data_IF_701584687687
#
_entry.id   IF_701584687687
#
_cell.length_a   1.000
_cell.length_b   1.000
_cell.length_c   1.000
_cell.angle_alpha   90.00
_cell.angle_beta   90.00
_cell.angle_gamma   90.00
#
_symmetry.space_group_name_H-M   'P 1'
#
loop_
_entity.id
_entity.type
_entity.pdbx_description
1 polymer ?
#
# COMPACT_ATOMS: atom_id res chain seq x y z
N UNK A 1 7.61 33.17 38.79
CA UNK A 1 8.48 31.91 39.06
C UNK A 1 7.36 30.71 38.97
N UNK A 2 7.46 30.15 37.64
CA UNK A 2 6.84 28.93 36.88
C UNK A 2 6.08 27.74 38.18
N UNK A 3 4.88 27.66 38.09
CA UNK A 3 4.05 26.93 39.24
C UNK A 3 4.30 25.55 38.84
N UNK A 4 4.73 25.27 36.93
CA UNK A 4 4.83 24.11 36.58
C UNK A 4 6.07 23.58 37.09
N UNK A 5 7.45 24.12 37.63
CA UNK A 5 8.60 23.49 38.17
C UNK A 5 8.72 23.00 39.51
N UNK A 6 7.55 23.23 40.50
CA UNK A 6 7.02 22.54 41.68
C UNK A 6 6.43 21.31 41.66
N UNK A 7 5.80 21.12 40.34
CA UNK A 7 4.71 19.85 39.92
C UNK A 7 5.48 18.37 40.47
N UNK A 8 5.15 17.42 40.94
CA UNK A 8 5.97 16.72 40.37
C UNK A 8 6.28 15.72 39.23
N UNK A 9 7.15 14.73 39.27
CA UNK A 9 7.28 14.48 37.63
C UNK A 9 6.65 13.68 37.05
N UNK A 10 5.51 12.96 37.83
CA UNK A 10 4.70 12.05 37.09
C UNK A 10 3.01 12.95 36.38
N UNK A 11 3.01 14.37 36.98
CA UNK A 11 2.16 15.30 36.93
C UNK A 11 2.41 16.13 36.01
N UNK A 12 4.03 16.31 35.08
CA UNK A 12 4.68 16.68 34.52
C UNK A 12 4.90 15.66 32.95
N UNK A 13 5.21 14.62 33.39
CA UNK A 13 5.08 13.69 32.00
C UNK A 13 3.49 13.67 31.65
N UNK A 14 2.30 13.51 32.35
CA UNK A 14 1.02 13.42 32.09
C UNK A 14 0.56 15.10 31.27
N UNK A 15 1.43 15.86 31.44
CA UNK A 15 1.06 16.92 30.80
C UNK A 15 1.82 17.19 29.43
N UNK A 16 3.57 16.58 29.48
CA UNK A 16 4.09 17.10 28.66
C UNK A 16 3.49 15.83 27.33
N UNK A 17 2.93 14.63 27.81
CA UNK A 17 2.47 13.89 26.63
C UNK A 17 1.38 14.37 25.95
N UNK A 18 0.96 15.61 26.26
CA UNK A 18 -0.07 16.07 25.28
C UNK A 18 0.36 17.23 24.32
N UNK A 19 1.84 17.43 24.37
CA UNK A 19 2.09 18.51 23.45
C UNK A 19 2.87 17.75 22.22
N UNK A 20 2.56 18.82 21.37
CA UNK A 20 3.38 18.48 19.58
C UNK A 20 4.31 18.37 20.17
N UNK A 21 5.12 17.54 18.67
CA UNK A 21 6.67 17.70 18.92
C UNK A 21 7.43 18.85 19.15
N UNK A 22 7.00 19.25 18.38
CA UNK A 22 7.64 20.94 18.26
C UNK A 22 7.93 21.51 20.14
N UNK A 23 6.53 21.43 20.80
CA UNK A 23 6.38 22.26 22.23
C UNK A 23 7.06 21.51 22.45
N UNK A 24 7.35 19.86 22.90
CA UNK A 24 8.39 18.97 23.18
C UNK A 24 9.70 19.54 23.55
N UNK A 25 10.26 20.10 22.31
CA UNK A 25 11.68 20.65 21.66
C UNK A 25 11.52 21.88 22.88
N UNK A 26 10.90 22.72 22.65
CA UNK A 26 10.68 24.09 23.42
C UNK A 26 10.87 23.76 24.87
N UNK A 27 9.99 23.21 25.46
CA UNK A 27 10.10 22.92 26.86
C UNK A 27 11.70 22.06 27.46
N UNK A 28 12.16 21.00 26.32
CA UNK A 28 13.45 20.71 26.88
C UNK A 28 14.51 21.67 27.13
N UNK A 29 14.30 23.08 25.80
CA UNK A 29 15.60 24.08 26.18
C UNK A 29 14.75 24.92 27.60
N UNK A 30 14.11 24.78 28.13
CA UNK A 30 13.62 25.61 29.67
C UNK A 30 14.58 25.69 30.53
N UNK A 31 14.87 24.16 31.37
CA UNK A 31 15.81 23.39 32.02
C UNK A 31 16.07 22.72 31.92
N UNK A 32 16.90 21.71 33.02
CA UNK A 32 17.44 20.78 33.15
C UNK A 32 16.81 19.55 33.65
N UNK A 33 15.50 20.08 34.48
CA UNK A 33 14.46 18.76 34.60
C UNK A 33 13.32 18.73 33.47
N UNK A 34 12.91 19.83 33.14
CA UNK A 34 12.38 19.54 31.90
C UNK A 34 13.23 18.83 30.63
N UNK A 35 14.50 18.95 30.67
CA UNK A 35 15.31 18.68 29.40
C UNK A 35 15.47 17.01 30.04
N UNK A 36 15.56 16.51 31.22
CA UNK A 36 15.59 14.90 31.29
C UNK A 36 13.91 14.36 31.75
N UNK A 37 12.60 15.04 31.90
CA UNK A 37 11.39 14.87 31.80
C UNK A 37 11.42 14.21 30.06
N UNK A 38 11.89 15.12 29.48
CA UNK A 38 11.32 14.95 27.75
C UNK A 38 12.05 14.14 27.01
N UNK A 39 13.48 13.15 27.77
CA UNK A 39 13.78 12.16 27.52
C UNK A 39 13.81 11.36 28.09
N UNK A 40 12.29 10.98 28.45
CA UNK A 40 11.78 9.68 28.84
C UNK A 40 11.51 9.22 27.32
N UNK A 41 11.41 7.91 27.16
CA UNK A 41 10.86 7.38 26.15
C UNK A 41 9.69 7.27 25.58
N UNK A 42 8.82 7.04 27.18
CA UNK A 42 7.27 6.93 26.90
C UNK A 42 6.59 8.64 26.27
N UNK A 43 7.25 9.37 26.74
CA UNK A 43 7.07 10.75 25.83
C UNK A 43 6.67 10.87 24.84
N UNK A 44 8.13 10.49 24.24
CA UNK A 44 7.88 10.05 22.73
C UNK A 44 7.29 8.98 21.93
N UNK A 45 6.74 7.64 22.58
CA UNK A 45 6.30 6.98 22.29
C UNK A 45 4.62 7.45 22.34
N UNK A 46 4.22 8.39 23.21
CA UNK A 46 2.79 8.80 23.37
C UNK A 46 2.94 9.56 22.46
N UNK A 47 3.69 11.00 21.72
CA UNK A 47 3.78 11.60 20.75
C UNK A 47 3.77 11.22 19.64
N UNK A 48 4.55 9.83 19.03
CA UNK A 48 4.07 8.94 17.93
C UNK A 48 2.65 8.42 17.79
N UNK A 49 2.14 8.02 19.05
CA UNK A 49 0.83 7.65 18.54
C UNK A 49 -0.13 8.18 19.07
N UNK A 50 -0.15 9.51 19.43
CA UNK A 50 -1.05 10.74 19.87
C UNK A 50 -1.27 12.08 18.46
N UNK A 51 -0.07 12.04 17.42
CA UNK A 51 0.18 12.55 16.66
C UNK A 51 -0.94 12.40 15.76
N UNK A 52 -2.07 13.30 15.53
CA UNK A 52 -3.14 13.62 14.99
C UNK A 52 -2.80 13.87 13.34
N UNK A 53 -1.82 14.51 13.48
CA UNK A 53 -0.88 15.26 11.55
C UNK A 53 -0.19 14.73 11.00
N UNK A 54 0.45 13.59 11.78
CA UNK A 54 1.42 12.76 11.19
C UNK A 54 1.69 12.01 10.37
N UNK A 55 2.09 11.46 9.56
CA UNK A 55 2.09 10.47 8.51
C UNK A 55 3.43 9.29 9.15
N UNK A 56 3.73 8.65 9.67
CA UNK A 56 4.72 7.73 10.69
C UNK A 56 4.62 6.30 9.80
N UNK A 57 6.38 6.12 9.56
CA UNK A 57 6.35 4.75 9.30
C UNK A 57 5.75 3.71 10.34
N UNK A 58 5.17 2.83 9.87
CA UNK A 58 5.18 1.77 11.02
C UNK A 58 6.56 0.99 11.54
N UNK A 59 7.11 1.06 12.56
CA UNK A 59 8.10 0.81 13.52
C UNK A 59 7.41 0.08 14.91
N UNK A 60 8.23 -0.98 14.79
CA UNK A 60 7.55 -1.71 15.86
C UNK A 60 8.63 -0.52 17.19
N UNK A 61 7.53 -0.19 18.20
CA UNK A 61 8.09 0.50 18.85
C UNK A 61 8.75 0.09 20.65
N UNK A 62 8.91 -1.25 20.42
CA UNK A 62 9.53 -1.78 21.27
C UNK A 62 11.02 -2.16 21.29
N UNK A 63 11.14 -1.90 20.02
CA UNK A 63 12.68 -2.11 19.75
C UNK A 63 13.29 -0.43 19.31
N UNK A 64 12.92 0.48 18.93
CA UNK A 64 13.28 1.86 18.90
C UNK A 64 13.66 2.46 20.03
N UNK A 65 15.04 2.89 20.13
CA UNK A 65 15.53 3.99 21.18
C UNK A 65 14.82 4.99 21.47
N UNK A 66 14.26 5.82 22.41
CA UNK A 66 14.28 7.41 23.00
C UNK A 66 14.95 7.85 21.63
N UNK A 67 16.08 8.17 20.90
CA UNK A 67 16.68 8.44 19.89
C UNK A 67 15.83 8.76 18.90
N UNK A 68 15.51 7.14 18.23
CA UNK A 68 14.98 6.82 17.40
C UNK A 68 13.72 7.41 17.38
N UNK A 69 12.82 7.32 18.27
CA UNK A 69 11.60 7.59 18.38
C UNK A 69 11.26 8.79 18.15
N UNK A 70 12.53 9.83 18.83
CA UNK A 70 12.34 11.42 18.94
C UNK A 70 12.61 11.72 17.11
N UNK A 71 13.67 11.22 16.14
CA UNK A 71 13.90 11.29 15.04
C UNK A 71 12.78 11.05 14.65
N UNK A 72 12.04 10.12 14.50
CA UNK A 72 11.23 9.51 13.82
C UNK A 72 10.09 10.48 13.92
N UNK A 73 9.94 11.14 14.85
CA UNK A 73 8.66 12.31 15.23
C UNK A 73 8.87 13.43 14.81
N UNK A 74 9.97 14.16 14.72
CA UNK A 74 10.53 15.12 14.63
C UNK A 74 10.70 14.86 12.73
N UNK A 75 11.17 13.83 12.39
CA UNK A 75 10.48 13.96 10.71
C UNK A 75 9.52 13.40 10.01
N UNK A 76 8.33 13.21 10.95
CA UNK A 76 7.26 13.14 10.31
C UNK A 76 6.51 14.75 10.27
N UNK A 77 6.46 15.19 11.98
CA UNK A 77 6.04 16.88 11.46
C UNK A 77 6.67 17.53 10.35
N UNK A 78 8.15 17.52 10.30
CA UNK A 78 8.87 18.50 9.39
C UNK A 78 8.87 18.00 8.09
N UNK A 79 8.22 16.63 7.91
CA UNK A 79 7.44 16.72 6.57
C UNK A 79 5.98 16.99 6.83
N UNK A 80 5.08 16.65 7.76
CA UNK A 80 3.74 17.44 7.56
C UNK A 80 3.93 19.34 7.44
N UNK A 81 4.61 19.65 8.07
CA UNK A 81 4.77 21.38 7.91
C UNK A 81 5.02 21.72 6.46
N UNK A 82 6.36 20.84 5.80
CA UNK A 82 6.56 20.60 4.14
C UNK A 82 5.22 21.06 3.01
N UNK A 83 4.47 19.48 3.87
CA UNK A 83 3.53 19.59 2.54
C UNK A 83 2.42 20.36 2.72
N UNK A 84 2.37 21.20 4.35
CA UNK A 84 1.25 21.83 4.36
C UNK A 84 1.40 23.25 3.80
N UNK A 85 2.84 23.49 3.33
CA UNK A 85 3.59 24.44 2.65
C UNK A 85 4.51 24.48 1.21
N UNK A 86 3.52 24.68 0.51
CA UNK A 86 3.83 24.50 -1.10
C UNK A 86 5.17 25.22 -1.78
N UNK A 87 4.93 26.37 -0.62
CA UNK A 87 6.34 26.87 -1.05
C UNK A 87 7.30 26.75 -0.55
N UNK A 88 7.40 26.06 0.66
CA UNK A 88 8.72 25.37 1.07
C UNK A 88 9.19 24.51 0.30
N UNK A 89 8.09 23.65 -0.37
CA UNK A 89 8.81 22.47 -1.55
C UNK A 89 9.78 22.64 -2.77
N UNK A 90 9.52 24.06 -3.07
CA UNK A 90 10.76 24.15 -4.03
C UNK A 90 12.05 24.20 -3.47
N UNK A 91 12.26 24.42 -2.16
CA UNK A 91 13.89 24.22 -1.68
C UNK A 91 14.25 22.88 -1.62
N UNK A 92 13.10 21.91 -1.60
CA UNK A 92 13.72 20.63 -0.89
C UNK A 92 13.98 19.66 -2.49
N UNK A 93 13.95 19.80 -3.74
CA UNK A 93 13.54 18.93 -4.78
C UNK A 93 15.00 18.65 -5.38
N UNK A 94 16.14 19.31 -4.75
CA UNK A 94 17.23 19.46 -4.75
C UNK A 94 17.96 17.94 -4.68
N UNK A 95 17.83 16.77 -4.88
CA UNK A 95 17.68 15.35 -5.21
C UNK A 95 17.06 14.88 -6.04
N UNK A 96 17.32 15.58 -6.77
CA UNK A 96 16.96 15.17 -8.25
C UNK A 96 17.76 13.56 -9.20
N UNK A 97 17.50 12.51 -9.12
CA UNK A 97 18.18 11.62 -9.56
C UNK A 97 17.27 11.47 -11.29
N UNK A 98 18.61 11.49 -12.48
CA UNK A 98 17.91 10.75 -13.62
C UNK A 98 18.37 8.97 -14.05
N UNK A 99 17.33 8.35 -14.33
CA UNK A 99 17.60 7.42 -15.21
C UNK A 99 17.78 7.62 -16.66
N UNK A 100 18.41 7.50 -17.26
CA UNK A 100 18.49 7.18 -18.79
C UNK A 100 18.58 5.93 -19.14
N UNK A 101 18.30 5.52 -21.11
CA UNK A 101 18.69 4.42 -21.96
C UNK A 101 20.08 3.95 -21.22
N UNK A 102 21.44 4.63 -21.14
CA UNK A 102 22.52 4.05 -21.03
C UNK A 102 22.66 3.85 -19.48
N UNK A 103 22.26 4.57 -19.18
CA UNK A 103 22.16 3.93 -17.42
C UNK A 103 21.59 2.86 -17.06
N UNK A 104 20.14 2.27 -17.69
CA UNK A 104 19.78 1.22 -17.30
C UNK A 104 20.23 0.39 -18.81
N UNK A 105 20.51 0.77 -19.39
CA UNK A 105 20.95 -0.16 -20.47
C UNK A 105 19.69 -1.18 -21.16
N UNK A 106 18.56 -0.42 -21.19
CA UNK A 106 17.34 -0.80 -21.75
C UNK A 106 16.94 0.96 -22.27
N UNK A 107 16.20 0.47 -23.61
CA UNK A 107 15.33 1.74 -23.63
C UNK A 107 14.04 1.61 -22.73
N UNK A 108 14.10 2.82 -22.25
CA UNK A 108 13.14 3.33 -21.72
C UNK A 108 11.95 3.62 -21.69
N UNK A 109 11.60 3.86 -22.92
CA UNK A 109 10.45 3.96 -23.87
C UNK A 109 9.74 2.55 -24.30
N UNK A 110 10.43 1.54 -23.89
CA UNK A 110 9.99 0.35 -23.99
C UNK A 110 9.25 -0.41 -22.39
N UNK A 111 10.13 0.33 -21.71
CA UNK A 111 9.41 0.14 -20.45
C UNK A 111 7.68 0.19 -20.02
N UNK A 112 7.27 -1.36 -19.64
CA UNK A 112 5.16 -1.70 -19.81
C UNK A 112 5.33 -1.55 -18.81
N UNK A 113 5.91 -1.75 -17.31
CA UNK A 113 5.67 -1.39 -16.09
C UNK A 113 6.22 -0.71 -15.04
N UNK A 114 5.70 0.10 -14.60
CA UNK A 114 6.26 0.71 -13.20
C UNK A 114 6.05 0.04 -11.61
N UNK A 115 6.97 -0.25 -10.57
CA UNK A 115 6.61 -0.09 -9.23
C UNK A 115 7.30 0.73 -8.12
N UNK A 116 6.47 1.41 -7.58
CA UNK A 116 7.69 1.50 -6.19
C UNK A 116 7.35 0.88 -4.89
N UNK A 117 7.98 0.68 -4.51
CA UNK A 117 8.16 -0.63 -3.24
C UNK A 117 8.76 0.49 -1.96
N UNK A 118 7.42 0.26 -0.83
CA UNK A 118 8.43 0.80 0.02
C UNK A 118 9.14 2.56 0.24
N UNK A 119 8.74 3.06 -0.74
CA UNK A 119 9.29 4.38 -1.02
C UNK A 119 11.04 4.19 -1.51
N UNK A 120 10.89 2.47 -1.30
CA UNK A 120 13.17 2.64 -0.92
C UNK A 120 13.18 2.13 -2.78
N UNK A 121 12.32 0.83 -3.46
CA UNK A 121 13.01 0.10 -4.49
C UNK A 121 11.97 0.67 -5.67
N UNK A 122 13.00 1.25 -6.58
CA UNK A 122 12.04 1.45 -7.57
C UNK A 122 12.25 -0.16 -8.80
N UNK A 123 11.76 -0.59 -9.39
CA UNK A 123 10.73 -1.85 -10.45
C UNK A 123 10.79 -1.24 -11.37
N UNK A 124 10.88 -1.38 -12.53
CA UNK A 124 11.00 -1.06 -13.78
C UNK A 124 10.96 -2.22 -14.64
N UNK A 125 9.79 -2.52 -15.06
CA UNK A 125 9.72 -4.08 -16.32
C UNK A 125 10.01 -3.23 -17.45
N UNK A 126 10.72 -4.07 -18.53
CA UNK A 126 10.84 -4.06 -19.90
C UNK A 126 10.76 -5.27 -20.14
N UNK A 127 10.59 -6.09 -21.31
CA UNK A 127 9.87 -6.86 -21.99
C UNK A 127 11.01 -8.12 -21.73
N UNK A 128 12.28 -7.69 -21.45
CA UNK A 128 13.11 -8.96 -21.61
C UNK A 128 14.25 -8.72 -20.12
N UNK A 129 13.77 -7.76 -19.90
CA UNK A 129 14.83 -6.92 -18.66
C UNK A 129 13.74 -6.65 -17.18
N UNK A 130 14.20 -7.27 -16.21
CA UNK A 130 13.25 -6.45 -14.67
C UNK A 130 14.68 -6.25 -14.07
N UNK A 131 14.51 -4.60 -13.50
CA UNK A 131 15.46 -3.64 -13.39
C UNK A 131 14.85 -3.86 -11.71
N UNK A 132 15.82 -3.69 -10.58
CA UNK A 132 15.42 -3.09 -9.17
C UNK A 132 16.78 -1.95 -8.67
N UNK A 133 16.01 -0.98 -8.50
CA UNK A 133 16.70 0.05 -8.04
C UNK A 133 16.92 0.19 -6.30
N UNK A 134 17.98 0.80 -5.82
CA UNK A 134 17.70 0.95 -4.15
C UNK A 134 17.78 2.72 -4.26
N UNK A 135 16.72 3.47 -4.36
CA UNK A 135 16.57 4.56 -4.37
C UNK A 135 17.43 5.37 -3.56
N UNK A 136 17.68 4.70 -1.74
CA UNK A 136 18.24 4.96 -0.57
C UNK A 136 20.11 5.46 -1.34
N UNK A 137 20.45 4.68 -1.95
CA UNK A 137 21.74 4.33 -2.19
C UNK A 137 22.10 4.64 -3.49
N UNK A 138 20.88 4.69 -4.23
CA UNK A 138 20.50 5.67 -5.99
C UNK A 138 21.31 4.35 -6.61
N UNK A 139 21.52 3.18 -6.66
CA UNK A 139 21.97 2.41 -7.74
C UNK A 139 20.97 1.10 -7.78
N UNK A 140 21.63 0.52 -9.04
CA UNK A 140 21.11 -1.08 -9.69
C UNK A 140 21.34 -2.32 -8.20
N UNK A 141 20.14 -2.46 -7.88
CA UNK A 141 20.13 -3.50 -6.52
C UNK A 141 20.47 -5.21 -6.90
N UNK A 142 19.86 -4.94 -8.19
CA UNK A 142 19.16 -6.36 -9.36
C UNK A 142 18.86 -6.28 -10.30
N UNK A 143 18.78 -7.27 -11.28
CA UNK A 143 19.20 -7.89 -12.69
C UNK A 143 19.03 -8.87 -13.40
N UNK A 144 17.02 -8.88 -13.64
CA UNK A 144 16.79 -10.23 -14.54
C UNK A 144 16.65 -10.15 -15.90
N UNK A 145 17.67 -10.71 -16.39
CA UNK A 145 17.50 -10.69 -18.21
C UNK A 145 16.83 -12.06 -18.44
N UNK A 146 15.78 -12.00 -18.74
CA UNK A 146 14.99 -12.64 -19.75
C UNK A 146 16.02 -14.02 -20.29
N UNK A 147 15.79 -15.32 -20.25
CA UNK A 147 16.65 -15.97 -21.67
C UNK A 147 15.59 -15.60 -22.78
N UNK A 148 16.55 -16.01 -23.82
CA UNK A 148 16.06 -15.59 -25.13
C UNK A 148 15.42 -16.20 -25.34
N UNK A 149 14.18 -16.26 -26.59
CA UNK A 149 12.43 -16.14 -26.77
C UNK A 149 11.39 -16.24 -25.59
N UNK A 150 12.38 -15.43 -24.33
CA UNK A 150 11.54 -15.30 -23.23
C UNK A 150 11.02 -14.26 -23.37
N UNK A 151 9.47 -13.77 -22.99
CA UNK A 151 8.99 -12.49 -23.11
C UNK A 151 8.11 -12.67 -21.81
N UNK A 152 8.30 -11.41 -20.91
CA UNK A 152 7.63 -11.35 -19.70
C UNK A 152 6.42 -10.50 -19.71
N UNK A 153 5.37 -11.36 -19.49
CA UNK A 153 4.05 -10.78 -19.32
C UNK A 153 3.54 -10.49 -18.13
N UNK A 154 3.42 -9.16 -17.91
CA UNK A 154 2.96 -8.69 -16.65
C UNK A 154 1.31 -8.97 -15.49
N UNK A 155 2.06 -9.71 -14.82
CA UNK A 155 0.67 -9.57 -14.04
C UNK A 155 0.90 -8.73 -13.40
N UNK A 156 -0.88 -8.28 -13.47
CA UNK A 156 -0.85 -6.49 -12.42
C UNK A 156 -0.93 -6.80 -10.92
N UNK A 157 0.27 -6.24 -10.38
CA UNK A 157 0.71 -6.35 -9.14
C UNK A 157 0.04 -5.33 -8.06
N UNK A 158 -1.21 -5.75 -7.77
CA UNK A 158 -1.50 -4.96 -6.51
C UNK A 158 -0.94 -5.69 -5.39
N UNK A 159 0.68 -5.64 -5.16
CA UNK A 159 1.21 -6.23 -3.86
C UNK A 159 1.01 -5.09 -2.95
N UNK A 160 -0.37 -5.57 -1.84
CA UNK A 160 -0.52 -4.97 -0.80
C UNK A 160 -0.21 -5.52 0.52
N UNK A 161 1.50 -5.29 0.69
CA UNK A 161 2.02 -5.36 1.81
C UNK A 161 1.19 -4.72 3.12
N UNK A 162 0.36 -5.00 3.81
CA UNK A 162 -0.17 -4.24 5.44
C UNK A 162 0.99 -4.08 5.90
N UNK A 163 1.71 -3.08 5.95
CA UNK A 163 3.13 -2.80 6.22
C UNK A 163 3.38 -3.30 8.26
N UNK A 164 2.64 -3.82 8.23
CA UNK A 164 2.76 -4.48 9.69
C UNK A 164 3.69 -5.84 9.77
N UNK A 165 4.17 -6.44 8.69
CA UNK A 165 5.33 -7.67 8.86
C UNK A 165 6.12 -6.91 7.82
N UNK A 166 7.37 -6.46 9.00
CA UNK A 166 8.71 -6.04 8.32
C UNK A 166 9.69 -7.23 8.30
N UNK A 167 9.39 -8.17 8.93
CA UNK A 167 9.91 -9.34 9.12
C UNK A 167 9.80 -10.36 7.85
N UNK A 168 8.75 -10.02 6.78
CA UNK A 168 8.53 -11.68 6.04
C UNK A 168 8.97 -10.72 4.74
N UNK A 169 9.57 -11.84 3.63
CA UNK A 169 10.30 -11.86 2.43
C UNK A 169 9.08 -11.45 1.64
N UNK A 170 9.30 -10.29 0.37
CA UNK A 170 8.35 -9.45 -0.27
C UNK A 170 9.03 -10.65 -1.37
N UNK A 171 7.34 -10.70 -1.91
CA UNK A 171 7.50 -11.64 -3.32
C UNK A 171 6.88 -10.71 -4.46
N UNK A 172 7.67 -10.62 -5.65
CA UNK A 172 7.34 -9.77 -6.48
C UNK A 172 7.22 -11.12 -7.86
N UNK A 173 5.97 -11.03 -8.59
CA UNK A 173 5.53 -12.07 -9.28
C UNK A 173 5.50 -11.59 -10.85
N UNK A 174 6.22 -12.55 -11.86
CA UNK A 174 6.56 -12.28 -12.90
C UNK A 174 6.15 -13.14 -14.09
N UNK A 175 5.95 -13.67 -15.19
CA UNK A 175 5.64 -14.50 -16.12
C UNK A 175 6.87 -14.82 -17.05
N UNK A 176 7.46 -15.58 -17.24
CA UNK A 176 8.77 -15.57 -18.00
C UNK A 176 8.88 -16.52 -18.78
N UNK A 177 7.54 -16.92 -19.75
CA UNK A 177 7.47 -17.25 -21.36
C UNK A 177 5.92 -17.31 -21.41
N UNK A 178 5.76 -16.95 -22.36
CA UNK A 178 4.08 -17.07 -23.32
C UNK A 178 4.38 -18.71 -23.35
N UNK A 179 5.36 -19.66 -23.92
CA UNK A 179 5.47 -21.12 -23.92
C UNK A 179 5.64 -21.99 -22.49
N UNK A 180 6.47 -21.82 -21.60
CA UNK A 180 6.45 -22.07 -20.39
C UNK A 180 5.26 -22.26 -19.59
N UNK A 181 4.84 -20.86 -19.58
CA UNK A 181 4.02 -20.45 -18.79
C UNK A 181 4.30 -20.67 -17.00
N UNK A 182 5.77 -19.88 -17.19
CA UNK A 182 6.41 -20.44 -15.68
C UNK A 182 6.25 -18.91 -14.94
N UNK A 183 5.28 -19.10 -13.81
CA UNK A 183 6.16 -17.78 -13.22
C UNK A 183 6.80 -17.64 -12.12
N UNK A 184 7.67 -16.82 -12.42
CA UNK A 184 8.74 -16.44 -11.53
C UNK A 184 8.35 -15.21 -10.50
N UNK A 185 9.11 -15.78 -9.12
CA UNK A 185 9.18 -14.56 -7.97
C UNK A 185 10.70 -13.74 -7.86
N UNK A 186 10.05 -13.07 -7.50
CA UNK A 186 11.44 -11.84 -6.85
C UNK A 186 11.13 -11.87 -5.49
N UNK A 187 12.06 -12.86 -4.51
CA UNK A 187 11.87 -12.57 -3.04
C UNK A 187 12.92 -10.92 -2.63
N UNK A 188 12.17 -10.57 -2.22
CA UNK A 188 13.06 -8.98 -1.62
C UNK A 188 13.33 -9.04 -0.11
N UNK A 189 14.41 -9.66 0.63
CA UNK A 189 14.40 -9.66 2.36
C UNK A 189 14.10 -8.35 2.73
N UNK A 190 13.66 -8.24 3.86
CA UNK A 190 14.18 -6.86 4.92
C UNK A 190 15.46 -6.68 4.72
N UNK A 191 16.28 -7.70 4.81
CA UNK A 191 17.98 -7.06 4.26
C UNK A 191 18.21 -6.49 3.22
N UNK A 192 17.73 -6.12 2.67
CA UNK A 192 17.60 -5.79 0.96
C UNK A 192 18.12 -6.91 -0.04
N UNK A 193 18.39 -7.96 0.56
CA UNK A 193 18.93 -9.17 -0.61
C UNK A 193 17.62 -9.40 -1.28
N UNK A 194 17.90 -9.58 -2.85
CA UNK A 194 17.03 -9.96 -3.86
C UNK A 194 17.19 -11.73 -4.11
N UNK A 195 16.36 -12.37 -4.06
CA UNK A 195 17.02 -13.74 -5.02
C UNK A 195 15.67 -14.15 -5.24
N UNK A 196 15.98 -14.75 -6.52
CA UNK A 196 14.56 -15.56 -7.98
C UNK A 196 14.35 -16.46 -6.86
N UNK A 197 13.16 -17.21 -7.09
CA UNK A 197 12.45 -18.42 -6.74
C UNK A 197 11.47 -18.64 -7.91
N UNK A 198 12.19 -19.89 -8.43
CA UNK A 198 11.09 -20.20 -9.53
C UNK A 198 9.51 -21.52 -8.63
N UNK A 199 8.62 -20.78 -8.85
CA UNK A 199 7.00 -21.33 -8.63
C UNK A 199 7.09 -21.82 -9.50
N UNK A 200 7.28 -23.37 -9.88
CA UNK A 200 6.57 -24.24 -10.79
C UNK A 200 5.03 -24.47 -10.19
N UNK A 201 4.94 -24.63 -9.01
CA UNK A 201 3.29 -24.35 -8.77
C UNK A 201 2.26 -23.72 -9.38
N UNK A 202 2.87 -22.32 -9.79
CA UNK A 202 2.21 -21.27 -10.34
C UNK A 202 1.84 -21.65 -12.17
N UNK A 203 2.55 -22.75 -12.63
CA UNK A 203 2.63 -22.73 -14.14
C UNK A 203 1.51 -22.53 -14.24
N UNK A 204 0.43 -21.13 -15.19
CA UNK A 204 -0.82 -21.88 -15.44
C UNK A 204 -0.99 -22.37 -17.20
N UNK A 205 -1.87 -22.58 -17.23
CA UNK A 205 -2.45 -23.04 -18.86
C UNK A 205 -2.88 -21.67 -19.28
N UNK A 206 -2.00 -20.80 -19.73
CA UNK A 206 -2.33 -19.12 -20.74
C UNK A 206 -2.29 -19.74 -21.71
N UNK A 207 -3.73 -19.96 -22.74
CA UNK A 207 -4.19 -20.17 -23.96
C UNK A 207 -3.65 -19.21 -24.55
N UNK A 208 -3.36 -18.72 -25.60
CA UNK A 208 -3.00 -17.22 -26.39
C UNK A 208 -2.97 -16.46 -25.92
N UNK A 209 -2.28 -15.78 -25.25
CA UNK A 209 -2.16 -14.06 -24.74
C UNK A 209 -3.42 -13.41 -24.16
N UNK A 210 -3.49 -14.15 -22.62
CA UNK A 210 -4.29 -13.45 -21.90
C UNK A 210 -3.70 -13.45 -19.83
N UNK A 211 -3.84 -12.36 -19.61
CA UNK A 211 -3.31 -12.16 -18.75
C UNK A 211 -4.36 -12.94 -17.43
N UNK A 212 -3.39 -13.84 -16.35
CA UNK A 212 -3.98 -14.04 -15.13
C UNK A 212 -4.03 -12.97 -14.92
N UNK A 213 -5.09 -12.90 -13.41
CA UNK A 213 -4.99 -12.06 -12.39
C UNK A 213 -4.50 -12.58 -11.25
N UNK A 214 -3.28 -12.00 -10.80
CA UNK A 214 -2.48 -12.14 -9.62
C UNK A 214 -2.60 -11.19 -8.38
N UNK A 215 -2.72 -11.12 -7.66
CA UNK A 215 -2.90 -10.48 -6.20
C UNK A 215 -2.07 -11.04 -4.79
N UNK A 216 -0.90 -10.33 -4.44
CA UNK A 216 -0.29 -10.99 -3.16
C UNK A 216 -0.50 -10.01 -2.49
N UNK A 217 -0.61 -10.53 -0.69
CA UNK A 217 -0.15 -10.23 0.06
C UNK A 217 0.39 -11.26 1.34
N UNK A 218 1.26 -10.53 2.48
CA UNK A 218 1.85 -11.80 3.45
C UNK A 218 1.81 -13.39 3.46
N UNK A 219 2.56 -13.04 2.23
CA UNK A 219 2.86 -14.95 2.37
C UNK A 219 1.92 -15.65 1.00
N UNK A 220 0.48 -14.87 1.43
CA UNK A 220 0.12 -15.58 -0.11
C UNK A 220 -0.28 -15.13 -1.57
N UNK A 221 -0.42 -15.61 -2.34
CA UNK A 221 -0.92 -14.82 -3.57
C UNK A 221 -2.49 -15.84 -3.85
N UNK A 222 -3.08 -15.04 -4.62
CA UNK A 222 -4.91 -14.95 -5.37
C UNK A 222 -4.37 -14.83 -6.58
N UNK A 223 -4.90 -16.23 -7.03
CA UNK A 223 -4.56 -16.71 -8.63
C UNK A 223 -6.06 -16.61 -9.51
N UNK A 224 -6.28 -15.60 -10.46
CA UNK A 224 -7.31 -16.72 -11.37
C UNK A 224 -6.54 -16.84 -12.80
N UNK A 225 -7.08 -18.03 -13.32
CA UNK A 225 -6.86 -18.49 -14.53
C UNK A 225 -7.78 -17.78 -15.42
N UNK A 226 -8.06 -17.51 -16.55
CA UNK A 226 -8.92 -17.19 -17.11
C UNK A 226 -9.84 -17.98 -18.28
N UNK A 227 -9.27 -18.65 -18.68
CA UNK A 227 -10.31 -20.10 -19.34
C UNK A 227 -10.80 -20.82 -18.15
N UNK A 228 -10.70 -21.15 -16.84
CA UNK A 228 -11.22 -21.98 -16.16
C UNK A 228 -12.04 -20.76 -15.28
N UNK A 229 -13.23 -20.66 -16.18
CA UNK A 229 -13.96 -19.62 -15.44
C UNK A 229 -14.61 -19.84 -13.91
N UNK A 230 -14.09 -20.57 -12.89
CA UNK A 230 -14.21 -20.98 -11.41
C UNK A 230 -13.18 -21.10 -10.70
N UNK A 231 -11.93 -21.26 -11.49
CA UNK A 231 -10.93 -21.64 -10.16
C UNK A 231 -9.98 -20.53 -9.87
N UNK A 232 -10.46 -19.46 -9.28
CA UNK A 232 -9.73 -18.92 -8.40
C UNK A 232 -8.64 -19.61 -7.06
N UNK A 233 -7.96 -19.76 -6.96
CA UNK A 233 -6.87 -20.25 -6.12
C UNK A 233 -6.29 -19.47 -5.06
N UNK A 234 -5.98 -19.42 -3.92
CA UNK A 234 -5.03 -19.07 -2.77
C UNK A 234 -3.96 -19.92 -2.58
N UNK A 235 -2.82 -19.01 -3.08
CA UNK A 235 -1.66 -20.04 -2.93
C UNK A 235 -0.60 -19.24 -1.38
N UNK A 236 -0.31 -20.27 -0.44
CA UNK A 236 0.40 -19.86 0.57
C UNK A 236 1.98 -20.36 0.30
N UNK A 237 2.80 -19.11 -0.27
CA UNK A 237 3.98 -19.10 -0.63
C UNK A 237 4.84 -20.02 -0.17
N UNK A 238 5.45 -19.77 1.07
CA UNK A 238 6.27 -20.68 1.77
C UNK A 238 6.07 -21.95 2.11
N UNK A 239 4.81 -22.52 2.02
CA UNK A 239 4.85 -23.81 2.45
C UNK A 239 4.21 -24.48 0.43
N UNK A 240 3.75 -24.12 -0.33
CA UNK A 240 3.33 -23.79 -1.44
C UNK A 240 1.80 -24.59 -1.52
N UNK A 241 1.27 -24.56 -0.58
CA UNK A 241 0.07 -25.24 -0.84
C UNK A 241 -0.87 -24.57 -0.95
N UNK A 242 -1.70 -24.69 -2.62
CA UNK A 242 -2.62 -24.41 -3.13
C UNK A 242 -4.23 -24.78 -2.29
N UNK A 243 -5.51 -23.60 -2.53
CA UNK A 243 -6.26 -23.91 -1.73
C UNK A 243 -7.51 -23.34 -2.68
N UNK A 244 -8.00 -24.04 -3.41
CA UNK A 244 -9.13 -23.56 -4.48
C UNK A 244 -10.59 -23.09 -3.49
N UNK A 245 -11.07 -22.03 -4.43
CA UNK A 245 -12.07 -21.46 -3.67
C UNK A 245 -13.36 -22.00 -4.43
N UNK A 246 -14.63 -22.46 -3.51
CA UNK A 246 -15.40 -22.65 -4.10
C UNK A 246 -16.31 -21.41 -4.39
N UNK A 247 -16.15 -21.11 -5.44
CA UNK A 247 -16.68 -19.83 -5.95
C UNK A 247 -18.43 -20.14 -6.68
N UNK A 248 -19.16 -20.89 -5.59
CA UNK A 248 -20.45 -20.79 -6.16
C UNK A 248 -20.97 -20.01 -4.56
N UNK A 249 -21.17 -18.78 -4.76
CA UNK A 249 -21.91 -17.86 -3.98
C UNK A 249 -23.54 -18.47 -4.79
N UNK A 250 -24.29 -18.74 -3.66
CA UNK A 250 -25.69 -19.44 -3.96
C UNK A 250 -26.50 -19.15 -5.04
N UNK A 251 -26.06 -17.45 -5.13
CA UNK A 251 -27.39 -16.83 -6.26
C UNK A 251 -26.36 -15.91 -7.39
N UNK A 252 -25.09 -15.97 -7.50
CA UNK A 252 -24.30 -15.52 -8.49
C UNK A 252 -25.01 -16.11 -9.99
N UNK A 253 -24.86 -15.32 -11.05
CA UNK A 253 -25.65 -15.62 -12.60
C UNK A 253 -24.30 -16.10 -12.52
N UNK A 254 -24.40 -16.81 -13.95
CA UNK A 254 -23.43 -17.80 -14.19
C UNK A 254 -22.31 -17.04 -15.12
N UNK A 255 -21.96 -15.64 -15.38
CA UNK A 255 -21.10 -14.70 -16.23
C UNK A 255 -20.24 -13.78 -15.18
N UNK A 256 -20.21 -14.66 -13.78
CA UNK A 256 -19.30 -13.79 -13.29
C UNK A 256 -17.73 -13.82 -13.54
N UNK A 257 -17.34 -12.97 -13.57
CA UNK A 257 -15.56 -12.66 -13.76
C UNK A 257 -15.14 -12.36 -12.08
N UNK A 258 -13.83 -12.80 -11.78
CA UNK A 258 -13.28 -12.21 -10.66
C UNK A 258 -12.49 -10.71 -11.04
N UNK A 259 -12.74 -9.81 -9.93
CA UNK A 259 -12.16 -8.35 -10.42
C UNK A 259 -11.40 -7.97 -9.41
N UNK A 260 -11.22 -8.40 -8.76
CA UNK A 260 -9.94 -7.73 -7.55
C UNK A 260 -10.12 -8.49 -5.68
N UNK A 261 -9.26 -8.37 -5.47
CA UNK A 261 -8.77 -9.63 -4.29
C UNK A 261 -8.04 -8.79 -2.97
N UNK A 262 -8.99 -8.72 -2.11
CA UNK A 262 -8.19 -7.84 -0.81
C UNK A 262 -7.86 -8.91 0.12
N UNK A 263 -6.56 -8.91 0.76
CA UNK A 263 -5.90 -9.44 1.97
C UNK A 263 -6.16 -8.53 3.22
N UNK A 264 -7.08 -8.78 4.25
CA UNK A 264 -7.64 -8.62 5.46
C UNK A 264 -6.68 -8.65 6.88
N UNK A 265 -6.10 -7.95 7.21
CA UNK A 265 -5.65 -8.59 8.64
C UNK A 265 -6.59 -9.80 9.43
N UNK A 266 -6.05 -10.45 9.92
CA UNK A 266 -6.67 -11.60 10.48
C UNK A 266 -6.87 -12.93 9.77
N UNK A 267 -6.25 -12.62 8.87
CA UNK A 267 -6.02 -13.48 7.75
C UNK A 267 -7.53 -14.13 7.19
N UNK A 268 -8.05 -13.19 6.56
CA UNK A 268 -9.11 -12.92 5.92
C UNK A 268 -8.80 -12.37 4.51
N UNK A 269 -9.53 -13.14 3.22
CA UNK A 269 -9.29 -12.51 1.66
C UNK A 269 -10.93 -12.56 1.72
N UNK A 270 -11.23 -11.12 0.89
CA UNK A 270 -12.64 -10.51 0.60
C UNK A 270 -11.53 -10.36 -1.34
N UNK A 271 -12.34 -10.99 -1.83
CA UNK A 271 -12.80 -11.75 -3.64
C UNK A 271 -13.82 -10.92 -4.03
N UNK A 272 -13.74 -9.99 -5.05
CA UNK A 272 -14.54 -9.53 -5.77
C UNK A 272 -14.87 -9.93 -7.03
N UNK A 273 -16.08 -9.90 -7.41
CA UNK A 273 -16.46 -10.08 -8.98
C UNK A 273 -17.22 -9.22 -9.30
N UNK A 274 -17.39 -9.64 -11.03
CA UNK A 274 -18.28 -8.55 -12.03
C UNK A 274 -18.98 -9.42 -12.60
N UNK A 275 -20.19 -9.16 -12.68
CA UNK A 275 -20.65 -9.96 -14.33
C UNK A 275 -20.22 -9.11 -15.37
N UNK A 276 -20.21 -9.52 -16.43
CA UNK A 276 -20.79 -9.31 -17.85
C UNK A 276 -21.68 -8.80 -18.56
N UNK A 277 -21.45 -7.76 -19.12
CA UNK A 277 -23.45 -7.17 -19.73
C UNK A 277 -23.43 -5.85 -19.29
N UNK A 278 -24.55 -5.20 -19.57
CA UNK A 278 -24.94 -3.96 -19.55
C UNK A 278 -24.79 -3.26 -17.96
N UNK A 279 -25.71 -4.09 -17.54
CA UNK A 279 -25.77 -4.32 -16.05
C UNK A 279 -24.60 -4.75 -15.26
N UNK A 280 -23.69 -4.08 -14.66
CA UNK A 280 -22.51 -4.97 -14.21
C UNK A 280 -22.52 -4.95 -12.26
N UNK A 281 -22.86 -5.85 -11.98
CA UNK A 281 -23.19 -6.19 -10.57
C UNK A 281 -22.26 -6.56 -10.18
N UNK A 282 -21.46 -6.17 -8.81
CA UNK A 282 -20.37 -6.21 -7.91
C UNK A 282 -20.40 -7.80 -7.12
N UNK A 283 -20.22 -8.45 -6.56
CA UNK A 283 -20.29 -9.83 -6.18
C UNK A 283 -18.89 -9.62 -4.88
N UNK A 284 -19.41 -9.65 -4.02
CA UNK A 284 -18.04 -10.34 -3.27
C UNK A 284 -18.11 -11.82 -2.29
N UNK A 285 -17.00 -12.13 -1.73
CA UNK A 285 -16.92 -13.58 -0.74
C UNK A 285 -15.94 -13.39 -0.02
N UNK A 286 -15.77 -13.86 1.10
CA UNK A 286 -14.85 -13.17 2.37
C UNK A 286 -14.70 -14.38 2.66
N UNK A 287 -13.72 -15.00 3.02
CA UNK A 287 -13.13 -16.08 3.42
C UNK A 287 -11.79 -16.04 4.19
N UNK A 288 -12.04 -16.50 4.99
CA UNK A 288 -10.70 -17.18 6.30
C UNK A 288 -9.66 -18.19 6.02
N UNK A 289 -8.81 -17.89 6.24
CA UNK A 289 -7.60 -18.18 5.63
C UNK A 289 -6.98 -18.88 6.90
N UNK A 290 -6.66 -18.55 8.29
CA UNK A 290 -5.84 -19.06 9.27
C UNK A 290 -6.09 -20.15 9.89
N UNK A 291 -6.94 -20.80 9.72
CA UNK A 291 -7.31 -22.06 10.07
C UNK A 291 -7.06 -22.90 9.27
N UNK A 292 -7.27 -22.11 7.90
CA UNK A 292 -6.92 -23.23 6.80
C UNK A 292 -5.14 -23.28 6.14
N UNK A 293 -4.75 -22.37 6.44
CA UNK A 293 -2.97 -22.98 5.97
C UNK A 293 -2.75 -23.86 6.73
N UNK A 294 -3.15 -24.55 8.01
CA UNK A 294 -2.82 -25.48 8.77
C UNK A 294 -3.19 -26.76 7.93
N UNK A 295 -4.30 -26.43 7.07
CA UNK A 295 -5.15 -27.77 6.69
C UNK A 295 -4.22 -28.50 5.66
N UNK A 296 -4.69 -29.92 4.60
CA UNK A 296 -4.16 -30.14 3.61
C UNK A 296 -3.97 -29.48 2.56
N UNK A 297 -3.06 -29.68 1.64
CA UNK A 297 -3.25 -28.97 0.07
C UNK A 297 -4.32 -29.27 -0.57
N UNK A 298 -5.30 -28.66 -1.35
CA UNK A 298 -6.50 -28.73 -2.00
C UNK A 298 -7.81 -28.69 -0.96
N UNK A 299 -7.65 -28.69 0.11
CA UNK A 299 -9.01 -28.28 0.87
C UNK A 299 -9.45 -27.56 0.28
N UNK A 300 -10.81 -27.13 -0.61
CA UNK A 300 -11.18 -25.75 -0.58
C UNK A 300 -12.04 -25.60 0.38
N UNK A 301 -11.60 -23.85 0.34
CA UNK A 301 -11.92 -22.47 0.86
C UNK A 301 -13.87 -22.17 0.92
N UNK A 302 -14.42 -22.48 1.36
CA UNK A 302 -15.61 -21.80 1.12
C UNK A 302 -15.70 -20.45 2.33
N UNK A 303 -17.28 -20.00 1.73
CA UNK A 303 -17.09 -18.27 1.93
C UNK A 303 -17.14 -17.91 3.14
N UNK A 304 -16.71 -17.37 3.98
CA UNK A 304 -17.72 -17.21 5.64
C UNK A 304 -18.70 -15.82 5.55
N UNK A 305 -18.74 -15.22 4.57
CA UNK A 305 -19.75 -14.55 3.83
C UNK A 305 -19.69 -14.11 2.76
N UNK A 306 -21.05 -13.89 1.77
CA UNK A 306 -21.08 -13.42 0.35
C UNK A 306 -21.89 -12.48 0.48
N UNK A 307 -22.42 -11.41 -0.60
CA UNK A 307 -23.19 -10.77 -0.99
C UNK A 307 -22.98 -10.20 -2.44
N UNK A 308 -23.58 -8.64 -2.26
CA UNK A 308 -23.66 -7.52 -3.27
C UNK A 308 -22.92 -6.41 -2.96
N UNK A 309 -22.47 -5.44 -4.23
CA UNK A 309 -22.32 -4.50 -3.46
C UNK A 309 -23.37 -3.67 -4.07
N UNK A 310 -23.59 -2.38 -3.63
CA UNK A 310 -24.26 -1.11 -4.39
C UNK A 310 -23.49 -0.46 -5.22
N UNK A 311 -22.59 -0.11 -5.53
CA UNK A 311 -21.49 0.61 -6.09
C UNK A 311 -20.52 -0.07 -7.19
N UNK A 312 -20.41 -0.04 -8.22
CA UNK A 312 -19.87 -0.57 -9.63
C UNK A 312 -18.20 0.14 -9.20
N UNK A 313 -17.26 -0.93 -9.17
CA UNK A 313 -15.95 -0.40 -8.72
C UNK A 313 -15.36 -2.02 -9.65
N UNK A 314 -13.73 -0.80 -10.36
CA UNK A 314 -12.81 -1.63 -10.48
C UNK A 314 -12.01 -2.37 -10.33
N UNK A 315 -11.68 -1.88 -8.76
CA UNK A 315 -10.58 -2.14 -7.74
C UNK A 315 -10.86 -1.44 -6.43
N UNK A 316 -10.60 -2.99 -5.34
CA UNK A 316 -10.45 -2.43 -3.99
C UNK A 316 -9.55 -2.22 -3.23
N UNK A 317 -8.80 -0.80 -2.61
CA UNK A 317 -8.01 -1.56 -2.00
C UNK A 317 -7.67 -1.07 -0.52
N UNK A 318 -7.10 -2.01 0.30
CA UNK A 318 -7.28 -1.68 1.62
C UNK A 318 -6.70 -0.52 2.12
N UNK A 319 -7.34 0.23 2.42
CA UNK A 319 -6.43 1.27 3.58
C UNK A 319 -6.05 1.31 4.96
N UNK A 320 -7.06 0.75 5.46
CA UNK A 320 -6.60 0.12 7.30
C UNK A 320 -7.62 -0.84 7.60
N UNK A 321 -6.92 -1.20 8.53
CA UNK A 321 -8.07 -2.44 9.31
C UNK A 321 -7.63 -2.07 11.18
N UNK A 322 -8.71 -2.33 11.52
CA UNK A 322 -8.30 -2.45 12.98
C UNK A 322 -9.85 -3.38 13.77
N UNK A 323 -9.00 -4.14 14.74
CA UNK A 323 -9.81 -4.73 15.47
C UNK A 323 -10.59 -4.09 16.41
N UNK A 324 -11.61 -3.93 16.54
CA UNK A 324 -12.51 -3.34 18.19
C UNK A 324 -12.22 -3.95 19.30
N UNK A 325 -12.39 -3.01 20.27
CA UNK A 325 -12.94 -3.47 21.53
C UNK A 325 -13.99 -4.97 21.77
N UNK A 326 -14.79 -5.35 21.02
CA UNK A 326 -15.67 -5.85 21.14
C UNK A 326 -15.27 -7.25 20.28
N UNK A 327 -14.16 -7.38 19.46
CA UNK A 327 -13.42 -8.03 18.38
C UNK A 327 -14.19 -8.17 17.06
N UNK A 328 -14.94 -7.29 16.59
CA UNK A 328 -15.41 -7.10 15.23
C UNK A 328 -14.28 -6.71 14.62
N UNK A 329 -13.93 -6.94 13.35
CA UNK A 329 -12.80 -6.22 12.37
C UNK A 329 -13.37 -5.18 11.76
N UNK A 330 -12.78 -4.49 11.96
CA UNK A 330 -13.34 -2.80 10.73
C UNK A 330 -12.53 -2.30 9.67
N UNK A 331 -12.24 -2.30 8.59
CA UNK A 331 -11.26 -2.19 7.59
C UNK A 331 -12.17 -1.09 6.44
N UNK A 332 -10.77 0.44 6.38
CA UNK A 332 -11.59 1.18 5.10
C UNK A 332 -10.97 0.66 3.80
N UNK A 333 -11.76 0.39 2.80
CA UNK A 333 -11.39 0.49 1.49
C UNK A 333 -12.11 1.64 0.52
N UNK A 334 -10.48 1.76 -0.12
CA UNK A 334 -10.46 2.16 -1.44
C UNK A 334 -11.19 1.81 -2.89
N UNK A 335 -12.24 2.43 -3.40
CA UNK A 335 -12.90 1.51 -4.65
C UNK A 335 -12.68 2.21 -5.38
N UNK A 336 -12.34 2.17 -6.91
CA UNK A 336 -12.05 2.73 -7.82
C UNK A 336 -13.41 2.72 -8.91
N UNK A 337 -14.01 3.29 -8.91
CA UNK A 337 -15.18 3.58 -9.95
C UNK A 337 -14.98 3.56 -11.24
N UNK A 338 -15.92 3.28 -12.10
CA UNK A 338 -16.02 3.83 -13.74
C UNK A 338 -15.64 5.39 -13.49
N UNK A 339 -15.21 5.79 -14.76
CA UNK A 339 -14.91 7.47 -14.74
C UNK A 339 -13.85 7.63 -13.62
N UNK A 340 -12.92 7.12 -12.96
CA UNK A 340 -11.69 7.53 -12.26
C UNK A 340 -12.74 8.05 -11.08
N UNK A 341 -14.22 7.50 -10.84
CA UNK A 341 -14.85 8.44 -9.33
C UNK A 341 -13.74 7.27 -7.87
N UNK A 342 -13.47 7.68 -6.99
CA UNK A 342 -12.82 7.00 -5.49
C UNK A 342 -14.15 6.72 -4.99
N UNK A 343 -14.32 5.69 -3.84
CA UNK A 343 -15.35 5.63 -2.81
C UNK A 343 -14.36 5.36 -1.74
N UNK A 344 -14.80 5.75 -0.41
CA UNK A 344 -14.48 5.42 0.45
C UNK A 344 -15.37 4.64 1.09
N UNK A 345 -14.93 3.40 1.82
CA UNK A 345 -15.97 2.12 2.33
C UNK A 345 -15.21 1.61 3.39
N UNK A 346 -16.38 1.88 5.00
CA UNK A 346 -16.22 1.37 5.81
C UNK A 346 -16.59 0.02 5.85
N UNK A 347 -15.79 -1.16 5.93
CA UNK A 347 -16.27 -2.35 5.71
C UNK A 347 -16.28 -3.07 7.49
N UNK A 348 -17.46 -3.12 8.04
CA UNK A 348 -17.28 -3.62 9.43
C UNK A 348 -18.06 -5.65 9.28
N UNK A 349 -16.42 -6.13 9.69
CA UNK A 349 -17.37 -7.34 10.16
C UNK A 349 -17.20 -8.15 11.32
N UNK A 350 -18.44 -7.73 11.90
CA UNK A 350 -19.33 -8.09 13.20
C UNK A 350 -19.12 -9.34 13.69
N UNK A 351 -18.77 -9.75 15.00
CA UNK A 351 -18.28 -11.02 15.89
C UNK A 351 -19.37 -12.04 15.77
N UNK A 352 -20.60 -12.01 14.78
CA UNK A 352 -21.96 -12.81 14.80
C UNK A 352 -21.46 -13.34 13.54
N UNK A 353 -20.94 -12.38 12.60
CA UNK A 353 -20.44 -13.01 11.35
C UNK A 353 -21.26 -12.53 10.20
N UNK A 354 -21.67 -11.21 10.95
CA UNK A 354 -22.27 -10.37 9.45
C UNK A 354 -20.98 -9.22 9.23
N UNK A 355 -21.57 -9.06 7.62
CA UNK A 355 -20.62 -8.24 6.98
C UNK A 355 -21.39 -6.47 7.09
N UNK A 356 -21.74 -5.83 7.28
CA UNK A 356 -21.83 -4.29 6.88
C UNK A 356 -20.58 -3.07 6.22
N UNK A 357 -21.70 -2.90 4.92
CA UNK A 357 -21.04 -1.70 4.16
C UNK A 357 -21.42 -0.48 4.84
N UNK A 358 -20.44 0.58 5.11
CA UNK A 358 -21.03 2.25 5.01
C UNK A 358 -20.55 2.88 4.41
N UNK A 359 -21.11 3.30 3.63
CA UNK A 359 -20.36 4.07 2.05
C UNK A 359 -20.49 5.65 2.10
N UNK A 360 -18.86 5.90 2.55
CA UNK A 360 -18.53 7.53 3.02
C UNK A 360 -19.11 8.42 1.75
N UNK A 361 -19.32 9.30 2.13
CA UNK A 361 -19.55 10.04 1.15
C UNK A 361 -18.72 10.27 -0.29
N UNK A 362 -19.20 10.51 -1.24
CA UNK A 362 -18.49 10.63 -2.44
C UNK A 362 -17.29 11.66 -2.74
N UNK A 363 -15.82 11.05 -2.92
CA UNK A 363 -14.87 11.57 -3.22
C UNK A 363 -15.26 12.34 -4.47
N UNK A 364 -14.74 13.59 -4.73
CA UNK A 364 -15.26 14.06 -5.75
C UNK A 364 -14.65 14.11 -6.84
N UNK A 365 -14.94 13.94 -7.72
CA UNK A 365 -14.95 13.41 -9.14
C UNK A 365 -13.75 13.85 -10.07
N UNK A 366 -13.30 14.33 -9.60
CA UNK A 366 -11.70 15.21 -9.93
C UNK A 366 -10.53 14.40 -10.19
N UNK A 367 -9.85 13.61 -9.25
CA UNK A 367 -8.18 12.74 -8.98
C UNK A 367 -8.75 11.84 -9.86
N UNK A 368 -7.38 11.45 -10.58
CA UNK A 368 -6.84 10.54 -11.52
C UNK A 368 -5.38 10.16 -10.98
N UNK A 369 -5.60 8.52 -10.99
CA UNK A 369 -4.46 7.88 -10.73
C UNK A 369 -3.99 8.11 -9.11
N UNK A 370 -4.38 8.06 -8.10
CA UNK A 370 -5.16 8.20 -6.81
C UNK A 370 -3.77 6.76 -6.58
N UNK A 371 -2.89 7.14 -5.36
CA UNK A 371 -1.85 6.67 -5.05
C UNK A 371 -1.53 6.53 -3.85
N UNK A 372 -2.07 5.54 -2.83
CA UNK A 372 -2.25 6.16 -1.35
C UNK A 372 -1.43 4.85 -0.37
N UNK A 373 -0.64 5.68 0.54
CA UNK A 373 0.09 4.87 1.53
C UNK A 373 -0.60 5.04 2.96
N UNK A 374 -0.61 3.74 3.28
CA UNK A 374 -1.49 4.32 4.83
C UNK A 374 -0.63 3.66 5.85
N UNK A 375 -0.19 4.31 6.74
CA UNK A 375 -0.26 4.11 8.23
C UNK A 375 -0.73 3.31 9.10
N UNK A 376 -0.13 2.83 10.53
CA UNK A 376 -0.32 2.06 11.45
C UNK A 376 -2.00 2.52 12.19
N UNK A 377 -1.86 3.91 12.21
CA UNK A 377 -3.06 4.20 12.60
C UNK A 377 -4.35 4.31 12.09
N UNK A 378 -4.11 3.93 10.36
CA UNK A 378 -5.19 3.98 9.40
C UNK A 378 -5.33 5.12 8.84
N UNK A 379 -4.45 5.75 9.01
CA UNK A 379 -4.82 7.20 8.21
C UNK A 379 -3.91 7.08 6.64
N UNK A 380 -4.61 6.97 5.93
CA UNK A 380 -3.60 7.01 4.54
C UNK A 380 -3.40 8.08 3.92
N UNK A 381 -2.20 8.49 3.28
CA UNK A 381 -1.99 10.05 2.41
C UNK A 381 -1.25 9.08 1.39
N UNK A 382 -1.53 10.35 0.02
CA UNK A 382 -1.33 9.64 -1.26
C UNK A 382 -1.49 10.73 -1.81
N UNK A 383 -0.86 10.90 -3.26
CA UNK A 383 -1.35 11.85 -4.36
C UNK A 383 -2.17 11.67 -5.24
N UNK A 384 -2.88 12.13 -5.94
CA UNK A 384 -3.82 12.03 -7.51
C UNK A 384 -3.40 12.99 -8.19
N UNK A 385 -3.60 13.02 -9.37
CA UNK A 385 -3.49 14.31 -10.55
C UNK A 385 -5.11 14.55 -10.59
N UNK A 386 -4.81 16.05 -10.42
CA UNK A 386 -6.45 16.77 -11.28
C UNK A 386 -6.93 16.55 -12.18
N UNK A 387 -8.30 16.27 -12.43
CA UNK A 387 -9.05 15.80 -13.80
C UNK A 387 -9.11 17.32 -14.56
N UNK A 388 -8.01 18.61 -14.44
CA UNK A 388 -8.63 19.52 -15.52
C UNK A 388 -7.05 19.53 -16.52
N UNK A 389 -8.04 18.85 -17.72
CA UNK A 389 -6.90 18.43 -18.87
C UNK A 389 -5.87 17.52 -18.76
N UNK A 390 -4.84 16.99 -19.63
CA UNK A 390 -3.99 16.47 -19.59
C UNK A 390 -2.56 16.78 -18.41
N UNK A 391 -3.32 18.36 -17.86
CA UNK A 391 -2.35 18.61 -17.22
C UNK A 391 -2.94 19.34 -15.97
N UNK A 392 -3.48 18.87 -14.74
CA UNK A 392 -4.53 18.89 -13.51
C UNK A 392 -3.19 19.23 -12.68
N UNK A 393 -3.73 20.06 -11.91
CA UNK A 393 -2.45 20.01 -10.59
C UNK A 393 -2.57 19.02 -10.09
N UNK A 394 -1.47 18.56 -9.33
CA UNK A 394 -1.28 17.33 -8.06
C UNK A 394 -2.00 17.75 -6.86
N UNK A 395 -2.55 16.97 -6.26
CA UNK A 395 -3.25 17.17 -5.57
C UNK A 395 -2.87 15.72 -4.04
N UNK A 396 -2.30 16.25 -2.93
CA UNK A 396 -2.07 15.44 -1.88
C UNK A 396 -3.60 15.03 -1.57
N UNK A 397 -3.87 14.20 -0.93
CA UNK A 397 -4.80 13.18 -0.70
C UNK A 397 -5.03 12.92 0.86
N UNK A 398 -5.26 13.06 1.97
CA UNK A 398 -5.19 12.68 3.33
C UNK A 398 -6.68 12.10 3.47
N UNK A 399 -6.41 11.08 3.73
CA UNK A 399 -8.02 10.32 4.44
C UNK A 399 -7.34 9.49 5.73
N UNK A 400 -8.49 9.95 6.49
CA UNK A 400 -8.35 9.29 7.56
C UNK A 400 -10.11 9.31 8.56
N UNK A 401 -9.96 8.58 9.47
CA UNK A 401 -10.83 8.41 10.60
C UNK A 401 -11.24 9.32 11.15
N UNK A 402 -12.37 9.93 11.50
CA UNK A 402 -12.67 11.26 12.56
C UNK A 402 -13.05 10.18 13.85
N UNK A 403 -13.14 10.89 14.91
CA UNK A 403 -13.69 10.44 15.95
C UNK A 403 -15.09 9.85 16.21
N UNK A 404 -15.85 10.20 14.93
CA UNK A 404 -16.77 9.13 14.96
C UNK A 404 -17.09 7.87 13.93
N UNK A 405 -15.94 7.65 13.46
CA UNK A 405 -15.41 6.21 12.92
C UNK A 405 -15.73 6.71 11.49
N UNK A 406 -15.87 8.16 10.71
CA UNK A 406 -16.44 8.56 9.97
C UNK A 406 -15.51 8.73 8.85
N UNK A 407 -15.21 8.11 7.50
CA UNK A 407 -13.93 7.96 7.01
C UNK A 407 -14.22 10.05 6.26
N UNK A 408 -12.82 10.89 6.70
CA UNK A 408 -12.62 11.95 5.89
C UNK A 408 -11.81 12.17 5.04
N UNK A 409 -11.76 12.74 3.70
CA UNK A 409 -10.86 12.87 2.61
C UNK A 409 -10.18 14.53 2.65
N UNK A 410 -9.10 14.53 2.76
CA UNK A 410 -8.85 16.28 2.77
C UNK A 410 -7.38 16.01 1.78
N UNK A 411 -8.11 16.99 0.28
CA UNK A 411 -7.60 17.31 -0.46
C UNK A 411 -7.10 18.36 -0.68
N UNK A 412 -5.88 18.67 -0.98
CA UNK A 412 -5.45 20.05 -1.20
C UNK A 412 -4.02 19.84 -2.44
N UNK A 413 -3.73 20.88 -3.00
CA UNK A 413 -3.29 21.15 -4.44
C UNK A 413 -1.88 21.49 -4.19
N UNK A 414 -1.10 20.55 -4.51
CA UNK A 414 0.22 20.61 -4.39
C UNK A 414 0.65 21.31 -5.75
N UNK A 415 1.18 22.45 -5.33
CA UNK A 415 1.93 23.61 -7.02
C UNK A 415 2.93 22.43 -7.86
N UNK A 416 3.07 21.04 -8.23
CA UNK A 416 4.08 20.70 -8.70
C UNK A 416 3.29 20.62 -10.26
N UNK A 417 4.41 21.48 -10.31
CA UNK A 417 3.74 21.70 -12.25
C UNK A 417 5.10 20.34 -13.31
N UNK A 418 4.28 19.58 -13.72
CA UNK A 418 4.65 18.43 -14.68
C UNK A 418 4.02 18.06 -15.65
N UNK A 419 3.93 17.30 -16.84
CA UNK A 419 3.03 16.62 -17.95
C UNK A 419 3.11 15.73 -17.88
N UNK A 420 3.99 14.31 -16.68
CA UNK A 420 4.65 13.59 -16.79
C UNK A 420 3.94 12.78 -15.99
N UNK A 421 3.52 11.02 -16.30
CA UNK A 421 2.93 10.29 -15.74
C UNK A 421 3.78 10.08 -14.59
N UNK A 422 3.07 9.80 -13.45
CA UNK A 422 3.87 9.82 -11.90
C UNK A 422 3.70 8.69 -11.34
N UNK A 423 4.45 7.73 -10.82
CA UNK A 423 4.21 6.91 -10.00
C UNK A 423 4.35 7.50 -8.26
N UNK A 424 3.85 7.43 -7.58
CA UNK A 424 4.08 8.02 -5.94
C UNK A 424 3.71 7.06 -5.19
N UNK A 425 4.95 7.21 -4.10
CA UNK A 425 5.03 6.55 -2.88
C UNK A 425 5.46 7.49 -1.22
N UNK A 426 4.34 7.24 -0.51
CA UNK A 426 4.93 8.16 0.64
C UNK A 426 5.29 7.33 1.72
N UNK A 427 5.69 6.29 1.43
CA UNK A 427 6.13 5.45 2.49
C UNK A 427 7.49 5.50 2.98
N UNK A 428 7.72 5.45 4.24
CA UNK A 428 8.62 5.73 5.65
C UNK A 428 9.35 7.17 4.98
N UNK A 429 8.85 8.29 4.66
CA UNK A 429 9.15 9.40 4.89
C UNK A 429 10.09 10.03 3.35
N UNK A 430 10.17 9.52 2.53
CA UNK A 430 10.74 8.90 1.40
C UNK A 430 10.35 9.87 0.21
N UNK A 431 8.83 9.76 0.04
CA UNK A 431 7.99 11.01 -0.78
C UNK A 431 8.51 10.50 -1.84
N UNK A 432 8.40 9.50 -2.40
CA UNK A 432 9.39 10.02 -4.14
C UNK A 432 8.19 9.74 -5.34
N UNK A 433 8.68 10.52 -5.86
CA UNK A 433 8.25 10.81 -7.24
C UNK A 433 8.74 10.58 -8.17
N UNK A 434 8.02 9.20 -9.19
CA UNK A 434 9.16 8.96 -10.22
C UNK A 434 8.00 9.25 -11.28
N UNK A 435 8.87 10.78 -12.48
CA UNK A 435 8.48 11.09 -13.59
C UNK A 435 8.94 9.86 -14.57
N UNK A 436 7.94 9.72 -16.04
CA UNK A 436 8.66 9.65 -17.15
C UNK A 436 8.06 10.34 -18.29
N UNK A 437 9.99 11.01 -18.59
CA UNK A 437 9.90 11.10 -20.10
C UNK A 437 9.66 10.44 -20.94
N UNK A 438 9.52 10.77 -22.05
CA UNK A 438 9.75 9.89 -23.48
C UNK A 438 11.17 8.92 -23.34
N UNK A 439 12.82 9.62 -22.93
CA UNK A 439 14.21 9.20 -23.00
C UNK A 439 14.24 8.89 -21.55
N UNK A 440 13.75 9.54 -20.12
CA UNK A 440 14.02 9.28 -18.94
C UNK A 440 13.20 9.32 -18.18
N UNK A 441 13.54 8.95 -17.08
CA UNK A 441 12.96 8.58 -15.72
C UNK A 441 13.30 9.82 -14.82
N UNK A 442 12.70 10.45 -14.34
CA UNK A 442 13.26 11.70 -13.28
C UNK A 442 12.24 11.58 -12.24
N UNK A 443 13.41 10.79 -11.12
CA UNK A 443 13.33 10.28 -9.89
C UNK A 443 13.51 11.51 -8.80
N UNK A 444 12.44 12.19 -8.52
CA UNK A 444 12.52 13.15 -7.59
C UNK A 444 12.15 12.60 -5.92
N UNK A 445 13.23 12.68 -5.09
CA UNK A 445 13.25 12.56 -3.63
C UNK A 445 12.95 13.50 -3.07
N UNK A 446 11.67 13.49 -2.10
CA UNK A 446 11.49 14.70 -1.65
C UNK A 446 12.09 14.72 0.30
N UNK A 447 13.34 14.56 -0.18
CA UNK A 447 13.93 14.82 0.94
C UNK A 447 13.32 15.75 2.32
N UNK A 448 13.28 15.40 3.57
CA UNK A 448 12.75 16.65 4.86
C UNK A 448 13.94 15.98 5.69
#
# INVERSE_FOLDING_TARGET
>A
MSMLVELPDDVLFNVIKFLAAPDIFTTRKTCKRFQAITMVRNVWTTAYKTSSGGFFPIVDLASQTTVDLEQLVLRAHQMDMFWANPSHARRFYEQRWQLDSETCGIDISDIVDEGLYLGRYLILHHPQVILVYDLQIKNEVFRYNAPVNHEFLFLHNSCHTTIRDRETDYFLPFVVSRETRSVLMVQISPLGTMTITDCPELQFLVEHGVYAYLCMSNDLAVIQPEHEERAVQVIHLPSRKIYPFSLKPTDAPPDISFSSALFIPGGYVLLSFRTSGSSVNHFFALYRLHDHINQSAGTPLYPTHQGHFEVDFMRLHLLCSETSTTGSLWFMACLRARYNMFYLVHITLHGDGRLAFDMGDNVPNVLWGLHLTVNSSGRARGFAQGKVNTHGPWMLCDVHVNSKGEPLIHISTLNILGNDNFIGDLDVFRGVLVSYGRNKIDIRRLVV
#
